data_IF_210921910179
#
_entry.id   IF_210921910179
#
_cell.length_a   1.000
_cell.length_b   1.000
_cell.length_c   1.000
_cell.angle_alpha   90.00
_cell.angle_beta   90.00
_cell.angle_gamma   90.00
#
_symmetry.space_group_name_H-M   'P 1'
#
loop_
_entity.id
_entity.type
_entity.pdbx_description
1 polymer ?
#
# COMPACT_ATOMS: atom_id res chain seq x y z
N UNK A 1 2.69 17.70 6.27
CA UNK A 1 3.06 18.84 6.80
C UNK A 1 4.83 18.81 6.86
N UNK A 2 5.12 20.39 7.04
CA UNK A 2 6.48 20.67 6.82
C UNK A 2 7.59 19.48 8.13
N UNK A 3 6.87 19.05 9.10
CA UNK A 3 7.70 18.49 9.80
C UNK A 3 7.95 16.55 9.77
N UNK A 4 5.95 16.31 8.67
CA UNK A 4 6.40 14.90 8.02
C UNK A 4 7.43 14.70 6.80
N UNK A 5 7.73 16.32 6.11
CA UNK A 5 8.76 16.22 5.10
C UNK A 5 10.03 15.85 5.55
N UNK A 6 10.67 16.74 7.07
CA UNK A 6 11.51 16.44 7.08
C UNK A 6 12.01 15.27 7.76
N UNK A 7 11.01 14.49 8.20
CA UNK A 7 11.24 13.41 8.66
C UNK A 7 11.71 12.54 7.43
N UNK A 8 10.20 12.23 6.49
CA UNK A 8 11.15 11.70 5.58
C UNK A 8 12.58 11.70 4.84
N UNK A 9 12.92 13.16 4.97
CA UNK A 9 14.19 13.31 4.82
C UNK A 9 15.62 12.98 5.49
N UNK A 10 15.13 12.67 6.73
CA UNK A 10 16.22 12.01 7.34
C UNK A 10 16.27 10.74 7.76
N UNK A 11 14.91 9.79 7.03
CA UNK A 11 15.35 8.70 6.55
C UNK A 11 15.71 8.45 5.52
N UNK A 12 16.56 8.93 4.51
CA UNK A 12 17.68 8.73 3.48
C UNK A 12 16.64 8.27 1.94
N UNK A 13 15.45 8.29 1.83
CA UNK A 13 14.38 8.33 1.41
C UNK A 13 13.74 7.09 1.14
N UNK A 14 13.29 5.89 -0.16
CA UNK A 14 12.79 4.83 -0.08
C UNK A 14 12.84 4.69 -1.50
N UNK A 15 13.27 2.83 -1.23
CA UNK A 15 13.44 2.68 -2.90
C UNK A 15 11.92 2.20 -3.18
N UNK A 16 11.77 1.80 -4.58
CA UNK A 16 10.52 1.09 -4.85
C UNK A 16 10.35 -0.57 -4.06
N UNK A 17 9.11 -0.61 -3.60
CA UNK A 17 8.80 -1.93 -3.31
C UNK A 17 9.57 -1.51 -1.48
N UNK A 18 9.86 -0.82 -1.03
CA UNK A 18 10.25 -0.89 0.56
C UNK A 18 9.18 -0.21 0.99
N UNK A 19 9.33 -0.02 2.68
CA UNK A 19 8.23 1.05 3.41
C UNK A 19 9.22 1.59 4.20
N UNK A 20 8.55 2.57 4.44
CA UNK A 20 9.17 3.64 5.82
C UNK A 20 8.71 3.72 6.53
N UNK A 21 8.28 4.16 7.63
CA UNK A 21 7.50 4.70 8.92
C UNK A 21 7.51 6.07 9.29
N UNK A 22 6.85 6.98 9.28
CA UNK A 22 6.67 8.35 10.04
C UNK A 22 5.68 8.60 11.17
N UNK A 23 5.62 9.73 11.92
CA UNK A 23 4.88 9.81 12.55
C UNK A 23 3.59 10.86 12.02
N UNK A 24 2.40 10.75 12.08
CA UNK A 24 1.49 11.43 11.56
C UNK A 24 1.23 13.35 11.55
N UNK A 25 1.79 13.55 12.67
CA UNK A 25 1.52 14.61 13.01
C UNK A 25 0.68 15.44 13.38
N UNK A 26 0.06 16.09 12.44
CA UNK A 26 -0.88 16.99 12.18
C UNK A 26 -2.25 15.57 11.67
N UNK A 27 -1.99 15.07 10.75
CA UNK A 27 -2.69 14.35 10.16
C UNK A 27 -3.52 13.13 11.21
N UNK A 28 -4.39 12.93 10.69
CA UNK A 28 -5.72 11.97 11.92
C UNK A 28 -5.22 10.67 12.39
N UNK A 29 -3.85 10.09 11.61
CA UNK A 29 -3.53 8.75 11.52
C UNK A 29 -2.40 9.12 12.82
N UNK A 30 -2.26 7.98 13.20
CA UNK A 30 -0.86 7.97 14.43
C UNK A 30 0.60 7.58 14.05
N UNK A 31 0.69 7.22 12.41
CA UNK A 31 1.73 6.94 11.82
C UNK A 31 1.24 6.96 10.29
N UNK A 32 2.73 7.36 9.67
CA UNK A 32 2.06 7.12 8.32
C UNK A 32 3.26 6.36 7.32
N UNK A 33 2.55 5.49 6.94
CA UNK A 33 4.00 4.30 6.12
C UNK A 33 4.06 5.12 4.40
N UNK A 34 5.26 5.13 4.40
CA UNK A 34 5.38 5.76 3.04
C UNK A 34 6.37 4.42 2.30
N UNK A 35 5.52 3.83 0.92
CA UNK A 35 6.19 3.18 0.19
C UNK A 35 5.63 3.66 -1.41
N UNK A 36 7.23 3.82 -2.19
CA UNK A 36 6.91 4.06 -3.60
C UNK A 36 6.11 2.67 -4.37
N UNK A 37 5.51 2.59 -4.81
CA UNK A 37 4.68 1.73 -5.82
C UNK A 37 5.63 1.76 -7.02
N UNK A 38 5.72 0.44 -7.64
CA UNK A 38 6.39 0.67 -8.64
C UNK A 38 5.22 1.32 -9.91
N UNK A 39 6.17 1.45 -11.57
CA UNK A 39 5.55 2.44 -12.30
C UNK A 39 5.22 0.99 -13.10
N UNK A 40 3.87 1.19 -13.87
CA UNK A 40 3.86 -0.59 -14.68
C UNK A 40 4.41 0.03 -16.17
N UNK A 41 4.91 -1.18 -16.26
CA UNK A 41 6.24 -0.71 -17.83
C UNK A 41 5.88 -2.18 -18.46
N UNK A 42 4.64 -3.04 -18.41
CA UNK A 42 4.40 -4.13 -19.88
C UNK A 42 4.70 -5.11 -18.62
N UNK A 43 4.85 -5.32 -17.22
CA UNK A 43 5.10 -6.22 -16.44
C UNK A 43 5.99 -7.30 -16.35
N UNK A 44 7.00 -6.81 -17.42
CA UNK A 44 8.77 -7.11 -17.24
C UNK A 44 9.37 -7.18 -16.53
N UNK A 45 9.09 -6.31 -15.54
CA UNK A 45 9.96 -5.66 -14.56
C UNK A 45 10.19 -5.53 -13.24
N UNK A 46 9.72 -6.69 -12.78
CA UNK A 46 9.12 -7.16 -11.74
C UNK A 46 8.25 -6.50 -10.85
N UNK A 47 7.08 -5.95 -11.85
CA UNK A 47 6.12 -5.16 -11.26
C UNK A 47 5.18 -5.53 -10.07
N UNK A 48 4.95 -7.14 -10.71
CA UNK A 48 4.14 -7.58 -9.43
C UNK A 48 4.88 -7.72 -8.46
N UNK A 49 5.86 -8.09 -8.13
CA UNK A 49 6.71 -8.66 -7.03
C UNK A 49 7.06 -7.28 -6.33
N UNK A 50 7.22 -5.92 -6.65
CA UNK A 50 7.34 -4.76 -6.31
C UNK A 50 6.35 -4.37 -5.38
N UNK A 51 5.19 -4.55 -6.05
CA UNK A 51 3.95 -3.97 -5.71
C UNK A 51 3.49 -4.48 -4.46
N UNK A 52 3.78 -6.51 -4.78
CA UNK A 52 3.49 -7.21 -3.31
C UNK A 52 4.68 -6.71 -2.00
N UNK A 53 5.60 -6.42 -2.33
CA UNK A 53 6.66 -5.98 -1.30
C UNK A 53 6.06 -5.16 -0.89
N UNK A 54 5.57 -4.02 -1.50
CA UNK A 54 4.91 -2.79 -0.93
C UNK A 54 3.78 -2.53 0.04
N UNK A 55 3.01 -3.85 -0.42
CA UNK A 55 1.82 -4.38 0.93
C UNK A 55 2.54 -5.21 1.59
N UNK A 56 3.33 -5.75 1.66
CA UNK A 56 3.90 -6.81 2.89
C UNK A 56 4.90 -6.19 3.60
N UNK A 57 5.97 -5.37 3.36
CA UNK A 57 6.41 -4.28 4.02
C UNK A 57 5.88 -2.93 4.93
N UNK A 58 4.79 -2.59 4.33
CA UNK A 58 3.89 -1.68 5.01
C UNK A 58 3.17 -2.66 6.02
N UNK A 59 2.73 -3.81 5.86
CA UNK A 59 1.91 -4.72 7.38
C UNK A 59 2.83 -4.99 8.03
N UNK A 60 4.59 -5.19 8.14
CA UNK A 60 5.49 -5.27 8.92
C UNK A 60 5.94 -4.46 9.70
N UNK A 61 5.74 -3.65 8.88
CA UNK A 61 6.36 -2.00 9.32
C UNK A 61 4.89 -1.63 10.84
N UNK A 62 3.68 -1.74 10.13
CA UNK A 62 2.08 -1.76 11.27
C UNK A 62 2.17 -3.14 11.95
N UNK A 63 2.61 -3.68 12.72
CA UNK A 63 3.20 -5.51 13.60
C UNK A 63 4.07 -4.68 13.63
N UNK A 64 5.61 -4.03 13.74
CA UNK A 64 6.37 -3.70 14.49
C UNK A 64 6.23 -2.58 15.19
N UNK A 65 5.39 -1.88 14.71
CA UNK A 65 4.92 -0.15 15.94
C UNK A 65 3.19 -0.55 16.48
N UNK A 66 3.02 -2.09 16.23
CA UNK A 66 1.84 -2.69 17.52
C UNK A 66 0.52 -1.91 16.87
N UNK A 67 0.62 -1.46 15.59
CA UNK A 67 -0.39 -1.05 15.12
C UNK A 67 -1.82 -2.21 14.39
N UNK A 68 -2.99 -1.70 14.79
CA UNK A 68 -4.21 -2.69 14.92
C UNK A 68 -4.75 -3.02 13.79
N UNK A 69 -4.92 -1.32 12.68
CA UNK A 69 -5.85 -0.47 11.96
C UNK A 69 -4.81 -0.25 10.58
N UNK A 70 -4.79 -0.29 9.88
CA UNK A 70 -3.87 0.25 8.55
C UNK A 70 -5.20 0.30 7.42
N UNK A 71 -5.21 1.33 6.83
CA UNK A 71 -5.87 2.00 5.45
C UNK A 71 -4.60 2.06 4.38
N UNK A 72 -4.75 0.88 3.18
CA UNK A 72 -4.20 1.65 1.88
C UNK A 72 -4.71 2.02 1.22
N UNK A 73 -4.63 3.41 -0.31
CA UNK A 73 -4.79 3.61 -1.34
C UNK A 73 -4.53 2.20 -1.91
N UNK A 74 -5.32 2.30 -3.53
CA UNK A 74 -4.72 1.44 -4.39
C UNK A 74 -2.96 1.93 -5.02
N UNK A 75 -2.77 1.18 -4.18
CA UNK A 75 -1.15 1.50 -4.89
C UNK A 75 -0.93 1.63 -6.60
N UNK A 76 -0.59 2.58 -6.85
CA UNK A 76 0.33 2.07 -8.44
C UNK A 76 -0.90 2.56 -9.59
N UNK A 77 -2.24 2.19 -9.21
CA UNK A 77 -3.37 2.19 -9.95
C UNK A 77 -3.52 3.60 -11.01
N UNK A 78 -3.21 4.88 -10.27
CA UNK A 78 -3.00 5.95 -10.45
C UNK A 78 -2.32 6.72 -11.64
N UNK A 79 -1.28 7.35 -11.49
CA UNK A 79 -0.25 8.46 -12.81
C UNK A 79 0.61 6.44 -12.93
N UNK A 80 0.79 5.46 -12.23
CA UNK A 80 1.68 4.89 -12.61
C UNK A 80 1.21 4.16 -13.29
N UNK A 81 -0.05 4.28 -13.61
CA UNK A 81 -1.09 2.86 -14.48
C UNK A 81 -0.72 1.62 -14.38
N UNK A 82 -0.59 0.90 -13.12
CA UNK A 82 -0.42 -0.34 -13.39
C UNK A 82 -1.90 -0.76 -13.33
N UNK A 83 -2.21 -1.75 -14.20
CA UNK A 83 -3.62 -2.38 -14.20
C UNK A 83 -4.06 -2.79 -12.84
N UNK A 84 -5.47 -1.85 -12.56
CA UNK A 84 -5.98 -2.30 -11.61
C UNK A 84 -6.55 -3.81 -11.73
N UNK A 85 -7.13 -4.35 -11.97
CA UNK A 85 -7.25 -5.69 -11.85
C UNK A 85 -6.34 -6.51 -11.41
N UNK A 86 -5.03 -6.39 -11.86
CA UNK A 86 -3.72 -7.31 -11.60
C UNK A 86 -3.85 -6.92 -10.39
N UNK A 87 -3.78 -5.32 -9.85
CA UNK A 87 -3.18 -4.75 -8.72
C UNK A 87 -4.11 -5.12 -7.25
N UNK A 88 -5.72 -5.40 -7.63
CA UNK A 88 -6.42 -5.62 -7.03
C UNK A 88 -6.31 -7.06 -6.55
N UNK A 89 -5.75 -7.85 -7.24
CA UNK A 89 -5.57 -9.32 -6.87
C UNK A 89 -4.45 -9.60 -6.60
N UNK A 90 -3.69 -8.56 -6.09
CA UNK A 90 -2.40 -8.73 -5.71
C UNK A 90 -2.26 -8.18 -3.87
N UNK A 91 -2.85 -7.34 -4.40
CA UNK A 91 -3.92 -6.59 -2.67
C UNK A 91 -4.17 -7.22 -1.62
N UNK A 92 -5.41 -7.78 -2.46
CA UNK A 92 -6.36 -8.79 -1.73
C UNK A 92 -5.63 -9.92 -1.72
N UNK A 93 -4.51 -10.78 -2.14
CA UNK A 93 -3.92 -11.92 -1.69
C UNK A 93 -3.11 -11.20 -0.33
N UNK A 94 -2.58 -10.36 -0.44
CA UNK A 94 -1.86 -10.36 0.67
C UNK A 94 -2.23 -9.99 2.15
N UNK A 95 -3.84 -9.04 1.90
CA UNK A 95 -4.37 -8.32 2.88
C UNK A 95 -5.00 -9.69 3.70
N UNK A 96 -5.86 -10.98 2.63
CA UNK A 96 -5.86 -12.35 3.24
C UNK A 96 -5.34 -12.90 3.89
N UNK A 97 -4.04 -12.99 4.22
CA UNK A 97 -2.96 -13.49 4.33
C UNK A 97 -2.57 -12.68 5.99
N UNK A 98 -3.10 -11.58 6.00
CA UNK A 98 -2.77 -10.60 7.34
C UNK A 98 -4.63 -10.49 7.87
N UNK A 99 -5.51 -11.69 8.17
CA UNK A 99 -6.85 -10.89 8.53
C UNK A 99 -6.88 -10.96 10.05
N UNK A 100 -6.18 -11.31 10.62
CA UNK A 100 -5.67 -10.49 12.15
C UNK A 100 -5.58 -9.64 12.72
N UNK A 101 -5.42 -8.19 11.19
CA UNK A 101 -5.47 -6.75 11.01
C UNK A 101 -6.45 -6.32 10.45
N UNK A 102 -6.96 -5.12 11.06
CA UNK A 102 -7.98 -4.71 10.15
C UNK A 102 -7.30 -3.34 9.68
N UNK A 103 -8.02 -4.23 7.94
CA UNK A 103 -7.20 -3.55 7.26
C UNK A 103 -8.47 -3.31 6.35
N UNK A 104 -8.07 -1.62 5.55
CA UNK A 104 -9.20 -1.25 4.89
C UNK A 104 -8.23 -0.87 3.47
N UNK A 105 -8.97 -0.96 2.10
CA UNK A 105 -8.71 -0.43 1.11
C UNK A 105 -9.41 1.00 1.12
N UNK A 106 -8.69 2.11 0.47
CA UNK A 106 -9.27 3.36 0.35
C UNK A 106 -9.57 3.44 -1.18
N UNK A 107 -11.04 3.62 -1.92
CA UNK A 107 -10.23 3.56 -3.32
C UNK A 107 -11.23 5.20 -3.62
N UNK A 108 -10.33 5.60 -4.78
CA UNK A 108 -10.96 7.03 -5.05
C UNK A 108 -12.29 6.95 -5.85
N UNK A 109 -12.31 5.94 -6.43
CA UNK A 109 -13.73 5.85 -7.52
C UNK A 109 -14.75 4.62 -7.40
N UNK A 110 -16.02 4.79 -8.03
CA UNK A 110 -16.40 3.18 -7.49
C UNK A 110 -16.35 1.90 -8.66
N UNK A 111 -15.65 2.27 -10.05
CA UNK A 111 -15.20 1.25 -10.45
C UNK A 111 -13.88 0.53 -10.02
N UNK A 112 -12.87 1.28 -9.28
CA UNK A 112 -11.60 0.25 -8.72
C UNK A 112 -12.57 -0.04 -7.70
N UNK A 113 -13.56 0.69 -6.81
CA UNK A 113 -13.80 -0.41 -5.46
C UNK A 113 -14.57 -1.60 -6.21
N UNK A 114 -15.24 -1.31 -7.57
CA UNK A 114 -15.63 -2.82 -7.49
C UNK A 114 -14.92 -3.56 -7.88
N UNK A 115 -13.96 -3.33 -8.74
CA UNK A 115 -12.55 -4.12 -8.72
C UNK A 115 -12.18 -4.70 -8.00
N UNK A 116 -12.14 -4.29 -6.97
CA UNK A 116 -11.04 -4.84 -5.81
C UNK A 116 -12.13 -5.70 -5.07
N UNK A 117 -13.24 -5.47 -4.68
CA UNK A 117 -14.53 -5.93 -4.15
C UNK A 117 -14.62 -7.25 -4.64
N UNK A 118 -14.68 -7.53 -6.33
CA UNK A 118 -14.73 -8.74 -6.65
C UNK A 118 -13.31 -10.01 -6.94
N UNK A 119 -12.00 -8.89 -6.51
CA UNK A 119 -10.92 -9.83 -6.48
C UNK A 119 -11.10 -10.57 -4.88
N UNK A 120 -11.44 -9.88 -3.88
CA UNK A 120 -12.03 -10.52 -2.64
C UNK A 120 -12.67 -11.52 -2.50
N UNK A 121 -14.14 -11.24 -3.16
CA UNK A 121 -14.91 -12.19 -3.18
C UNK A 121 -14.65 -13.71 -4.05
N UNK A 122 -13.60 -13.05 -5.17
CA UNK A 122 -12.75 -14.67 -5.91
C UNK A 122 -12.02 -15.14 -4.67
N UNK A 123 -11.74 -14.88 -4.09
CA UNK A 123 -10.43 -15.36 -3.12
C UNK A 123 -11.35 -16.28 -2.15
N UNK A 124 -12.41 -15.80 -1.71
CA UNK A 124 -13.11 -16.49 -0.35
C UNK A 124 -13.44 -18.16 -0.32
#
# INVERSE_FOLDING_TARGET
GKELLAECRTLGGCKTGEARITKGYKLPAKYVIHTPGPIWRGGNYCEDELLESCYRNCIALAREYKCKTIAFPSISTGIYSFPVDRAAQIAMKVLKENDDLDISMVCFDEKTKEIYSAALDAMS
#
